data_IF_056177105027
#
_entry.id   IF_056177105027
#
_cell.length_a   1.000
_cell.length_b   1.000
_cell.length_c   1.000
_cell.angle_alpha   90.00
_cell.angle_beta   90.00
_cell.angle_gamma   90.00
#
_symmetry.space_group_name_H-M   'P 1'
#
loop_
_entity.id
_entity.type
_entity.pdbx_description
1 polymer ?
#
# COMPACT_ATOMS: atom_id res chain seq x y z
N UNK A 1 13.03 -1.27 19.29
CA UNK A 1 12.48 -0.51 20.78
C UNK A 1 11.23 -1.23 21.20
N UNK A 2 12.48 -2.61 21.81
CA UNK A 2 11.46 -3.26 22.84
C UNK A 2 11.83 -2.82 24.72
N UNK A 3 11.21 -1.98 25.09
CA UNK A 3 10.98 -1.55 26.33
C UNK A 3 11.16 -3.05 27.76
N UNK A 4 12.46 -3.36 28.09
CA UNK A 4 12.80 -3.45 29.53
C UNK A 4 12.00 -4.47 30.34
N UNK A 5 12.47 -5.22 30.89
CA UNK A 5 13.59 -5.28 32.10
C UNK A 5 12.44 -5.67 33.09
N UNK A 6 12.52 -7.01 34.15
CA UNK A 6 13.64 -7.43 34.96
C UNK A 6 13.06 -7.36 36.47
N UNK A 7 13.86 -8.88 36.91
CA UNK A 7 13.61 -8.61 38.44
C UNK A 7 12.68 -10.24 38.50
N UNK A 8 13.60 -10.95 39.34
CA UNK A 8 13.04 -12.34 39.68
C UNK A 8 12.70 -11.84 41.48
N UNK A 9 12.51 -13.42 42.10
CA UNK A 9 12.57 -13.50 43.52
C UNK A 9 11.15 -14.05 44.36
N UNK A 10 10.78 -14.59 45.17
CA UNK A 10 10.78 -15.82 45.34
C UNK A 10 9.85 -16.80 45.70
N UNK A 11 9.35 -18.29 45.75
CA UNK A 11 8.61 -19.04 46.34
C UNK A 11 9.23 -18.69 48.25
N UNK A 12 8.79 -18.98 49.42
CA UNK A 12 7.33 -20.36 49.51
C UNK A 12 6.33 -20.33 50.30
N UNK A 13 5.49 -21.45 50.04
CA UNK A 13 5.13 -22.29 51.63
C UNK A 13 3.40 -21.83 51.28
N UNK A 14 2.96 -23.28 51.59
CA UNK A 14 1.24 -23.11 52.30
C UNK A 14 0.43 -24.66 51.94
N UNK A 15 0.97 -25.89 52.55
CA UNK A 15 0.67 -26.62 52.67
C UNK A 15 -0.65 -26.78 53.06
N UNK A 16 -2.11 -27.22 52.38
CA UNK A 16 -3.18 -27.94 53.44
C UNK A 16 -4.59 -28.31 52.46
N UNK A 17 -4.04 -30.05 52.60
CA UNK A 17 -5.32 -30.56 53.02
C UNK A 17 -6.48 -30.67 52.10
N UNK A 18 -6.23 -31.96 51.44
CA UNK A 18 -7.70 -33.09 51.92
C UNK A 18 -8.25 -33.02 51.09
N UNK A 19 -8.02 -34.89 50.01
CA UNK A 19 -8.93 -36.01 49.92
C UNK A 19 -10.66 -35.51 49.79
N UNK A 20 -10.98 -36.14 48.76
CA UNK A 20 -12.28 -36.29 47.74
C UNK A 20 -12.23 -36.92 47.13
N UNK A 21 -12.15 -38.35 46.69
CA UNK A 21 -13.32 -39.01 46.13
C UNK A 21 -12.99 -39.17 44.28
N UNK A 22 -12.34 -40.64 44.06
CA UNK A 22 -12.45 -40.99 43.16
C UNK A 22 -13.82 -41.48 42.52
N UNK A 23 -14.22 -41.00 41.01
CA UNK A 23 -15.40 -41.51 40.15
C UNK A 23 -14.94 -41.50 39.02
N UNK A 24 -15.58 -42.27 38.06
CA UNK A 24 -15.24 -43.50 37.45
C UNK A 24 -14.50 -43.04 35.96
N UNK A 25 -13.69 -43.73 35.25
CA UNK A 25 -13.16 -43.63 33.55
C UNK A 25 -14.26 -44.12 33.28
N UNK A 26 -14.94 -43.59 32.01
CA UNK A 26 -15.46 -43.72 31.16
C UNK A 26 -14.98 -45.04 29.59
N UNK A 27 -15.41 -45.56 29.23
CA UNK A 27 -14.61 -46.87 28.57
C UNK A 27 -14.18 -46.06 27.12
N UNK A 28 -12.98 -46.60 26.60
CA UNK A 28 -12.04 -46.31 25.32
C UNK A 28 -13.19 -46.35 24.05
N UNK A 29 -13.52 -45.63 23.30
CA UNK A 29 -14.43 -46.03 21.86
C UNK A 29 -14.31 -44.64 21.79
N UNK A 30 -14.00 -43.95 20.29
CA UNK A 30 -13.01 -43.73 19.53
C UNK A 30 -12.14 -43.11 19.11
N UNK A 31 -11.26 -43.53 19.06
CA UNK A 31 -9.50 -42.51 18.51
C UNK A 31 -10.18 -42.54 16.94
N UNK A 32 -10.69 -41.35 16.75
CA UNK A 32 -10.67 -40.74 15.37
C UNK A 32 -9.49 -40.54 14.65
N UNK A 33 -8.36 -41.03 13.74
CA UNK A 33 -7.33 -40.76 13.94
C UNK A 33 -7.24 -39.54 13.14
N UNK A 34 -6.15 -39.03 13.62
CA UNK A 34 -5.50 -37.07 13.58
C UNK A 34 -5.58 -37.62 12.03
N UNK A 35 -6.51 -36.58 11.60
CA UNK A 35 -6.71 -36.08 9.93
C UNK A 35 -5.61 -35.31 9.32
N UNK A 36 -3.96 -36.68 9.29
CA UNK A 36 -3.09 -35.96 8.50
C UNK A 36 -3.17 -34.74 7.74
N UNK A 37 -2.29 -33.63 8.38
CA UNK A 37 -2.48 -32.61 7.63
C UNK A 37 -1.66 -32.53 6.23
N UNK A 38 -2.24 -33.12 5.06
CA UNK A 38 -1.39 -33.18 4.15
C UNK A 38 -0.21 -31.37 3.98
N UNK A 39 0.65 -31.65 2.95
CA UNK A 39 1.88 -31.18 3.42
C UNK A 39 1.73 -29.51 3.00
N UNK A 40 2.08 -28.59 3.40
CA UNK A 40 1.88 -27.46 3.81
C UNK A 40 1.34 -26.92 2.68
N UNK A 41 0.00 -26.67 2.42
CA UNK A 41 -0.13 -25.62 1.36
C UNK A 41 -0.17 -23.78 2.37
N UNK A 42 1.08 -23.30 1.73
CA UNK A 42 0.85 -21.97 2.52
C UNK A 42 -0.18 -20.93 2.66
N UNK A 43 -0.82 -20.71 4.34
CA UNK A 43 -2.24 -19.72 4.17
C UNK A 43 -1.98 -18.71 3.05
N UNK A 44 -2.31 -18.77 1.78
CA UNK A 44 -2.22 -17.38 0.97
C UNK A 44 -3.37 -16.53 1.80
N UNK A 45 -2.73 -15.10 2.60
CA UNK A 45 -3.41 -14.29 2.91
C UNK A 45 -4.56 -13.61 2.25
N UNK A 46 -5.12 -14.49 2.03
CA UNK A 46 -6.45 -13.62 1.38
C UNK A 46 -7.61 -13.43 2.32
N UNK A 47 -7.89 -11.98 2.56
CA UNK A 47 -8.92 -11.52 3.07
C UNK A 47 -10.43 -11.95 2.41
N UNK A 48 -11.08 -12.11 2.61
CA UNK A 48 -12.68 -12.10 1.56
C UNK A 48 -13.17 -11.26 2.09
N UNK A 49 -13.85 -10.20 1.07
CA UNK A 49 -14.82 -9.04 1.21
C UNK A 49 -15.55 -9.14 0.26
N UNK A 50 -17.22 -8.85 1.05
CA UNK A 50 -18.13 -9.10 0.00
C UNK A 50 -18.01 -7.49 -0.87
N UNK A 51 -18.55 -7.64 -2.24
CA UNK A 51 -18.44 -6.75 -3.27
C UNK A 51 -19.83 -6.60 -4.35
N UNK A 52 -20.70 -5.58 -3.93
CA UNK A 52 -21.66 -5.59 -4.69
C UNK A 52 -21.33 -4.74 -6.14
N UNK A 53 -21.81 -5.01 -7.30
CA UNK A 53 -21.54 -4.91 -8.75
C UNK A 53 -22.89 -5.09 -9.33
N UNK A 54 -23.62 -3.80 -10.32
CA UNK A 54 -24.72 -4.21 -11.54
C UNK A 54 -24.59 -5.57 -11.97
N UNK A 55 -25.56 -6.14 -12.53
CA UNK A 55 -25.93 -7.40 -13.07
C UNK A 55 -25.44 -7.58 -14.69
N UNK A 56 -24.89 -6.58 -15.36
CA UNK A 56 -24.34 -6.13 -16.29
C UNK A 56 -23.17 -6.81 -16.09
N UNK A 57 -22.36 -6.68 -15.13
CA UNK A 57 -20.92 -7.04 -14.76
C UNK A 57 -20.40 -8.38 -14.34
N UNK A 58 -21.57 -9.08 -13.42
CA UNK A 58 -21.69 -10.27 -13.16
C UNK A 58 -21.89 -10.87 -14.19
N UNK A 59 -22.99 -10.84 -15.48
CA UNK A 59 -22.78 -11.65 -16.39
C UNK A 59 -21.56 -11.56 -17.05
N UNK A 60 -20.88 -10.63 -17.38
CA UNK A 60 -19.43 -10.34 -18.20
C UNK A 60 -18.48 -10.92 -17.18
N UNK A 61 -18.35 -11.42 -16.32
CA UNK A 61 -17.53 -11.88 -15.45
C UNK A 61 -17.49 -13.40 -15.17
N UNK A 62 -18.62 -13.94 -15.23
CA UNK A 62 -19.18 -15.36 -15.09
C UNK A 62 -18.85 -15.30 -16.77
N UNK A 63 -19.00 -15.14 -17.96
CA UNK A 63 -18.39 -15.45 -18.55
C UNK A 63 -17.04 -15.53 -19.11
N UNK A 64 -16.51 -15.23 -18.27
CA UNK A 64 -14.83 -15.32 -17.97
C UNK A 64 -14.46 -17.03 -18.14
N UNK A 65 -13.34 -17.29 -19.08
CA UNK A 65 -12.51 -18.62 -19.18
C UNK A 65 -12.13 -19.29 -17.66
N UNK A 66 -11.34 -18.30 -17.52
CA UNK A 66 -10.64 -18.16 -16.21
C UNK A 66 -11.43 -17.84 -14.64
N UNK A 67 -12.76 -17.65 -14.66
CA UNK A 67 -13.60 -17.75 -13.62
C UNK A 67 -13.87 -16.09 -13.10
N UNK A 68 -15.06 -16.09 -12.33
CA UNK A 68 -14.89 -14.54 -11.88
C UNK A 68 -13.49 -13.88 -11.07
N UNK A 69 -13.58 -14.84 -10.37
CA UNK A 69 -12.45 -14.24 -9.12
C UNK A 69 -10.76 -13.74 -9.83
N UNK A 70 -10.66 -14.74 -10.82
CA UNK A 70 -9.53 -14.52 -11.30
C UNK A 70 -9.39 -13.33 -12.67
N UNK A 71 -10.44 -12.88 -13.38
CA UNK A 71 -10.77 -11.79 -14.18
C UNK A 71 -10.93 -10.54 -13.28
N UNK A 72 -11.68 -10.53 -11.92
CA UNK A 72 -11.88 -9.41 -11.02
C UNK A 72 -9.94 -9.35 -10.49
N UNK A 73 -9.33 -9.89 -10.42
CA UNK A 73 -7.52 -9.87 -9.57
C UNK A 73 -7.01 -9.05 -10.35
N UNK A 74 -7.33 -9.81 -12.05
CA UNK A 74 -6.51 -9.19 -13.49
C UNK A 74 -6.76 -7.48 -13.60
N UNK A 75 -8.42 -7.48 -13.38
CA UNK A 75 -8.66 -6.10 -13.60
C UNK A 75 -8.41 -5.39 -12.48
N UNK A 76 -7.95 -5.52 -11.12
CA UNK A 76 -7.65 -4.91 -9.57
C UNK A 76 -6.14 -4.75 -10.17
N UNK A 77 -5.52 -5.88 -10.38
CA UNK A 77 -4.01 -5.28 -10.45
C UNK A 77 -3.64 -4.65 -11.72
N UNK A 78 -4.21 -4.35 -12.78
CA UNK A 78 -4.24 -3.43 -14.10
C UNK A 78 -4.67 -2.32 -13.48
N UNK A 79 -5.67 -1.86 -12.90
CA UNK A 79 -6.14 -0.78 -12.31
C UNK A 79 -4.96 -0.43 -10.85
N UNK A 80 -4.49 -0.71 -10.61
CA UNK A 80 -2.78 -0.88 -9.74
C UNK A 80 -2.19 -0.57 -10.27
N UNK A 81 -1.95 -1.00 -11.42
CA UNK A 81 -0.30 -0.91 -11.78
C UNK A 81 -0.68 0.22 -12.90
N UNK A 82 -1.91 1.00 -13.52
CA UNK A 82 -2.25 1.87 -13.79
C UNK A 82 -2.21 3.03 -13.12
N UNK A 83 -2.63 3.04 -11.81
CA UNK A 83 -2.48 4.05 -10.69
C UNK A 83 -1.14 4.16 -10.53
N UNK A 84 -0.26 3.19 -10.36
CA UNK A 84 0.71 3.47 -9.67
C UNK A 84 1.83 4.13 -10.24
N UNK A 85 1.94 4.67 -11.66
CA UNK A 85 2.98 5.48 -11.95
C UNK A 85 2.21 6.74 -11.94
N UNK A 86 0.64 7.45 -12.00
CA UNK A 86 0.58 8.69 -11.39
C UNK A 86 0.34 9.09 -10.07
N UNK A 87 0.34 7.98 -9.46
CA UNK A 87 1.02 8.57 -7.86
C UNK A 87 2.19 8.39 -7.52
N UNK A 88 2.75 8.16 -8.09
CA UNK A 88 4.33 8.04 -7.97
C UNK A 88 4.62 9.23 -8.48
N UNK A 89 3.97 10.09 -9.82
CA UNK A 89 4.48 11.32 -10.00
C UNK A 89 3.68 12.80 -8.85
N UNK A 90 2.41 12.35 -8.51
CA UNK A 90 2.03 13.04 -7.40
C UNK A 90 2.56 13.01 -5.86
N UNK A 91 3.28 12.02 -5.74
CA UNK A 91 3.80 12.03 -4.24
C UNK A 91 5.65 12.57 -4.31
N UNK A 92 6.01 13.08 -5.67
CA UNK A 92 7.20 13.52 -6.03
C UNK A 92 7.31 14.67 -6.18
N UNK A 93 5.73 15.35 -6.56
CA UNK A 93 5.52 16.57 -6.51
C UNK A 93 5.15 17.43 -5.08
N UNK A 94 4.55 16.27 -4.56
CA UNK A 94 4.04 16.71 -3.00
C UNK A 94 5.68 16.92 -2.37
N UNK A 95 6.36 15.84 -2.85
CA UNK A 95 7.60 16.27 -2.11
C UNK A 95 8.64 17.16 -2.21
N UNK A 96 8.58 18.19 -3.79
CA UNK A 96 9.12 19.07 -4.18
C UNK A 96 8.56 20.31 -3.63
N UNK A 97 6.69 20.62 -3.46
CA UNK A 97 6.41 20.80 -2.74
C UNK A 97 6.48 21.26 -1.20
N UNK A 98 6.49 20.20 -0.32
CA UNK A 98 6.86 20.07 0.88
C UNK A 98 8.61 20.97 1.03
N UNK A 99 9.45 20.40 0.20
CA UNK A 99 10.50 21.05 0.27
C UNK A 99 10.82 22.17 -0.06
N UNK A 100 9.81 23.10 -0.70
CA UNK A 100 9.80 24.01 -1.34
C UNK A 100 9.06 25.81 -0.31
N UNK A 101 8.06 24.69 0.29
CA UNK A 101 7.17 25.12 1.36
C UNK A 101 8.60 25.55 2.86
N UNK A 102 9.23 24.58 3.00
CA UNK A 102 10.23 24.67 4.19
C UNK A 102 11.23 25.41 4.43
N UNK A 103 11.62 25.52 2.68
CA UNK A 103 13.22 26.21 2.52
C UNK A 103 12.62 27.65 1.73
N UNK A 104 11.63 28.22 1.15
CA UNK A 104 11.32 29.06 0.23
C UNK A 104 10.05 29.70 0.75
N UNK A 105 9.45 29.05 1.86
CA UNK A 105 8.14 30.22 2.31
C UNK A 105 8.27 31.28 1.96
N UNK A 106 9.05 31.85 2.83
CA UNK A 106 9.29 33.73 2.86
C UNK A 106 10.19 34.34 1.64
N UNK A 107 9.93 33.32 0.83
CA UNK A 107 10.84 33.81 -0.70
C UNK A 107 9.82 34.09 -1.41
N UNK A 108 10.61 35.06 -2.45
CA UNK A 108 10.30 36.18 -3.89
C UNK A 108 9.01 35.09 -4.63
N UNK A 109 7.69 34.93 -4.40
CA UNK A 109 7.33 34.33 -5.77
C UNK A 109 6.68 32.93 -5.41
N UNK A 110 6.72 32.68 -4.32
CA UNK A 110 6.38 31.10 -3.62
C UNK A 110 5.20 30.57 -4.27
N UNK A 111 4.56 31.53 -3.66
CA UNK A 111 2.71 31.27 -3.91
C UNK A 111 2.86 30.80 -5.54
N UNK A 112 3.33 31.95 -6.87
CA UNK A 112 3.16 31.82 -7.55
C UNK A 112 3.82 30.29 -8.45
N UNK A 113 4.92 30.16 -7.96
CA UNK A 113 5.72 29.41 -7.78
C UNK A 113 5.17 27.77 -7.34
N UNK A 114 4.56 27.78 -6.52
CA UNK A 114 3.65 26.34 -5.84
C UNK A 114 2.44 26.56 -7.01
N UNK A 115 2.43 27.64 -7.76
CA UNK A 115 1.26 27.27 -8.42
C UNK A 115 1.31 26.50 -10.05
N UNK A 116 2.68 27.23 -10.25
CA UNK A 116 3.41 26.99 -11.72
C UNK A 116 3.57 25.45 -11.17
N UNK A 117 4.23 24.99 -10.18
CA UNK A 117 4.52 23.71 -9.87
C UNK A 117 2.97 22.37 -9.93
N UNK A 118 2.16 22.79 -9.53
CA UNK A 118 1.21 22.20 -9.72
C UNK A 118 0.42 22.27 -11.22
N UNK A 119 0.51 23.32 -11.84
CA UNK A 119 -0.26 23.59 -12.77
C UNK A 119 0.95 22.47 -13.90
N UNK A 120 2.07 22.06 -13.64
CA UNK A 120 2.81 21.19 -14.52
C UNK A 120 3.81 22.47 -15.87
N UNK A 121 3.91 23.72 -15.29
CA UNK A 121 4.62 24.91 -15.63
C UNK A 121 5.73 25.20 -15.57
N UNK A 122 6.29 23.84 -15.39
CA UNK A 122 7.97 23.91 -14.77
C UNK A 122 9.02 25.03 -15.71
N UNK A 123 8.99 25.59 -17.02
CA UNK A 123 9.86 26.82 -17.49
C UNK A 123 9.08 27.96 -16.54
N UNK A 124 8.03 28.38 -16.07
CA UNK A 124 6.73 29.42 -15.34
C UNK A 124 8.30 29.28 -13.85
N UNK A 125 8.26 28.13 -13.67
CA UNK A 125 8.61 27.68 -12.12
C UNK A 125 9.87 28.11 -12.29
N UNK A 126 10.68 27.79 -12.99
CA UNK A 126 12.36 28.03 -13.29
C UNK A 126 12.31 29.57 -13.49
N UNK A 127 11.05 30.50 -14.20
CA UNK A 127 11.76 31.51 -13.95
C UNK A 127 11.47 32.50 -12.78
N UNK A 128 10.43 31.79 -11.87
CA UNK A 128 10.02 32.21 -10.68
C UNK A 128 10.89 31.90 -9.76
N UNK A 129 11.53 31.28 -9.30
CA UNK A 129 12.61 30.47 -9.00
C UNK A 129 13.90 31.38 -8.83
N UNK A 130 14.24 32.05 -9.96
CA UNK A 130 15.44 32.38 -10.56
C UNK A 130 16.24 33.58 -9.64
N UNK A 131 15.70 34.35 -9.13
CA UNK A 131 16.10 34.67 -7.78
C UNK A 131 16.87 34.10 -6.30
N UNK A 132 16.25 33.08 -6.41
CA UNK A 132 16.52 32.26 -4.76
C UNK A 132 18.07 31.83 -4.76
N UNK A 133 18.45 31.56 -3.41
CA UNK A 133 19.49 31.16 -3.47
C UNK A 133 19.79 29.70 -4.42
N UNK A 134 20.99 29.80 -4.46
CA UNK A 134 21.29 28.37 -5.70
C UNK A 134 21.27 27.00 -5.23
N UNK A 135 21.78 27.18 -4.44
CA UNK A 135 21.81 25.62 -3.35
C UNK A 135 19.88 25.18 -3.38
N UNK A 136 19.00 26.21 -3.01
CA UNK A 136 17.60 25.79 -3.07
C UNK A 136 17.22 25.48 -4.22
N UNK A 137 17.51 26.31 -5.07
CA UNK A 137 17.09 26.09 -6.83
C UNK A 137 17.25 24.98 -7.48
N UNK A 138 18.56 24.72 -6.89
CA UNK A 138 19.26 23.39 -7.46
C UNK A 138 19.03 21.92 -6.67
N UNK A 139 18.71 22.35 -5.84
CA UNK A 139 18.03 20.95 -4.98
C UNK A 139 16.22 20.85 -5.48
N UNK A 140 15.83 21.77 -5.97
CA UNK A 140 14.58 22.01 -6.46
C UNK A 140 14.16 20.99 -8.09
N UNK A 141 15.62 21.88 -8.83
CA UNK A 141 15.33 21.46 -9.99
C UNK A 141 15.57 19.66 -9.77
N UNK A 142 16.75 19.31 -9.36
CA UNK A 142 16.76 17.77 -9.29
C UNK A 142 15.66 16.63 -8.87
N UNK A 143 14.81 17.79 -7.52
CA UNK A 143 13.32 17.59 -7.64
C UNK A 143 12.40 17.35 -8.22
N UNK A 144 12.14 18.41 -9.40
CA UNK A 144 11.62 18.27 -10.66
C UNK A 144 11.90 17.44 -11.65
N UNK A 145 13.05 17.33 -11.84
CA UNK A 145 13.54 16.19 -12.92
C UNK A 145 12.83 14.98 -12.19
N UNK A 146 12.80 14.78 -11.40
CA UNK A 146 12.19 13.27 -10.65
C UNK A 146 10.91 13.20 -10.94
N UNK A 147 9.95 14.30 -10.61
CA UNK A 147 8.85 14.37 -11.06
C UNK A 147 8.41 14.13 -12.59
N UNK A 148 9.07 15.24 -13.23
CA UNK A 148 8.71 14.97 -15.03
C UNK A 148 9.29 13.62 -15.62
N UNK A 149 9.99 13.00 -14.92
CA UNK A 149 10.26 11.66 -15.25
C UNK A 149 9.04 10.79 -15.08
N UNK A 150 8.88 10.55 -13.78
CA UNK A 150 7.42 10.08 -13.12
C UNK A 150 6.37 10.41 -14.06
N UNK A 151 6.48 11.80 -14.43
CA UNK A 151 4.95 12.38 -14.81
C UNK A 151 5.12 11.45 -16.58
N UNK A 152 5.98 11.67 -17.02
CA UNK A 152 6.31 11.11 -18.53
C UNK A 152 6.28 9.48 -18.67
N UNK A 153 6.40 8.91 -17.20
CA UNK A 153 6.04 7.35 -17.11
C UNK A 153 4.70 7.09 -17.15
N UNK A 154 3.75 8.06 -16.35
CA UNK A 154 2.31 8.24 -15.79
C UNK A 154 2.17 8.47 -16.92
N UNK A 155 2.45 9.15 -17.85
CA UNK A 155 1.58 9.56 -19.52
C UNK A 155 1.81 8.17 -20.59
N UNK A 156 3.08 7.67 -20.07
CA UNK A 156 3.49 6.54 -21.32
C UNK A 156 2.62 5.04 -21.23
N UNK A 157 2.30 5.14 -19.41
CA UNK A 157 1.61 3.83 -19.09
C UNK A 157 0.04 4.29 -19.43
N UNK A 158 -0.28 5.16 -19.12
CA UNK A 158 -2.00 6.00 -19.64
C UNK A 158 -2.27 5.49 -21.06
N UNK A 159 -1.09 5.86 -21.83
CA UNK A 159 -1.30 5.35 -23.27
C UNK A 159 -0.97 4.05 -23.85
N UNK A 160 -0.02 3.24 -23.06
CA UNK A 160 -0.42 1.99 -23.24
C UNK A 160 -1.83 1.20 -23.03
N UNK A 161 -2.21 1.52 -21.68
CA UNK A 161 -3.54 1.18 -21.35
C UNK A 161 -4.56 0.93 -22.05
N UNK A 162 -4.66 2.76 -22.67
CA UNK A 162 -5.61 2.68 -23.53
C UNK A 162 -5.95 2.17 -25.30
N UNK A 163 -4.65 1.05 -25.48
CA UNK A 163 -4.43 0.64 -26.55
C UNK A 163 -4.51 -0.93 -26.55
N UNK A 164 -5.09 -1.57 -24.91
CA UNK A 164 -5.62 -2.22 -24.74
C UNK A 164 -6.35 -2.77 -24.25
N UNK A 165 -7.27 -2.02 -24.38
CA UNK A 165 -8.91 -2.09 -24.12
C UNK A 165 -9.48 -2.89 -25.43
N UNK A 166 -9.90 -4.29 -25.02
CA UNK A 166 -10.44 -5.18 -26.25
C UNK A 166 -12.04 -4.65 -26.45
N UNK A 167 -12.38 -4.07 -27.83
CA UNK A 167 -13.95 -4.51 -28.31
C UNK A 167 -13.96 -6.13 -28.20
#
# INVERSE_FOLDING_TARGET
MWFEAGAAIPAPDGEARKSGRLRPTPPPEAEQPPKRTGPGRPRLGVVGREVTLLPRHWEWLDAQPSGAWAALRKLVETAMREGRAAEQARRLRDGAYRFMSFMAGDFPNFEEASRALFAQDYERLRSLIALWPEDVRDHLQRLIDRVMAAEAKAAQAAADGKRGGPN
#
